data_IF_237835394247
#
_entry.id   IF_237835394247
#
_cell.length_a   1.000
_cell.length_b   1.000
_cell.length_c   1.000
_cell.angle_alpha   90.00
_cell.angle_beta   90.00
_cell.angle_gamma   90.00
#
_symmetry.space_group_name_H-M   'P 1'
#
loop_
_entity.id
_entity.type
_entity.pdbx_description
1 polymer ?
#
# COMPACT_ATOMS: atom_id res chain seq x y z
N UNK A 1 57.09 68.43 -26.29
CA UNK A 1 56.65 67.28 -25.97
C UNK A 1 55.31 66.91 -26.10
N UNK A 2 54.89 66.81 -27.68
CA UNK A 2 53.64 66.12 -27.89
C UNK A 2 52.54 65.80 -26.94
N UNK A 3 51.44 66.16 -27.39
CA UNK A 3 50.22 65.93 -26.62
C UNK A 3 49.27 65.74 -27.72
N UNK A 4 48.91 64.24 -28.12
CA UNK A 4 47.51 63.96 -29.00
C UNK A 4 46.35 63.70 -28.29
N UNK A 5 45.67 64.57 -29.21
CA UNK A 5 43.80 64.98 -28.37
C UNK A 5 43.26 63.83 -29.58
N UNK A 6 42.31 63.21 -28.52
CA UNK A 6 41.87 62.05 -29.62
C UNK A 6 39.96 62.97 -29.36
N UNK A 7 39.17 63.16 -29.72
CA UNK A 7 38.20 63.58 -29.48
C UNK A 7 37.25 62.35 -29.67
N UNK A 8 36.16 61.89 -28.80
CA UNK A 8 35.49 61.13 -29.29
C UNK A 8 33.84 61.69 -29.38
N UNK A 9 33.38 62.06 -31.26
CA UNK A 9 32.69 61.85 -31.47
C UNK A 9 31.07 61.28 -31.07
N UNK A 10 30.47 61.84 -29.90
CA UNK A 10 29.06 61.03 -29.17
C UNK A 10 27.99 60.93 -30.64
N UNK A 11 27.93 60.22 -31.14
CA UNK A 11 26.74 59.66 -32.14
C UNK A 11 25.37 59.23 -31.25
N UNK A 12 24.76 60.26 -30.99
CA UNK A 12 23.45 59.98 -30.66
C UNK A 12 22.72 59.37 -31.63
N UNK A 13 21.96 58.34 -31.29
CA UNK A 13 20.92 57.74 -32.54
C UNK A 13 19.89 57.69 -31.72
N UNK A 14 19.49 58.64 -32.82
CA UNK A 14 17.77 59.36 -33.02
C UNK A 14 17.11 58.28 -32.66
N UNK A 15 16.32 57.79 -32.14
CA UNK A 15 15.60 56.69 -32.27
C UNK A 15 13.91 57.08 -32.75
N UNK A 16 13.50 56.50 -33.71
CA UNK A 16 12.47 57.24 -34.47
C UNK A 16 11.17 56.29 -33.41
N UNK A 17 10.06 57.14 -33.15
CA UNK A 17 8.99 56.91 -32.42
C UNK A 17 8.47 55.47 -33.82
N UNK A 18 8.09 54.23 -32.88
CA UNK A 18 7.70 53.17 -33.71
C UNK A 18 6.04 54.23 -34.27
N UNK A 19 5.82 53.80 -35.70
CA UNK A 19 4.80 54.65 -36.41
C UNK A 19 3.33 54.01 -35.26
N UNK A 20 2.46 55.05 -35.89
CA UNK A 20 0.97 54.85 -34.86
C UNK A 20 0.28 53.66 -35.55
N UNK A 21 0.96 53.00 -36.63
CA UNK A 21 0.14 51.63 -37.71
C UNK A 21 0.62 50.76 -36.65
N UNK A 22 2.02 50.52 -36.08
CA UNK A 22 2.43 50.01 -35.22
C UNK A 22 1.69 49.20 -34.03
N UNK A 23 0.61 50.70 -33.33
CA UNK A 23 0.56 50.70 -31.88
C UNK A 23 -1.26 49.92 -32.39
N UNK A 24 -1.84 50.57 -33.84
CA UNK A 24 -3.10 49.86 -33.90
C UNK A 24 -2.94 48.40 -34.18
N UNK A 25 -2.01 47.82 -34.87
CA UNK A 25 -1.63 46.19 -35.42
C UNK A 25 -1.68 45.85 -34.18
N UNK A 26 -0.72 46.15 -33.23
CA UNK A 26 -0.71 45.47 -31.90
C UNK A 26 -2.02 45.05 -31.17
N UNK A 27 -2.60 46.30 -30.94
CA UNK A 27 -4.38 46.53 -30.67
C UNK A 27 -5.22 45.67 -30.70
N UNK A 28 -4.96 45.24 -32.10
CA UNK A 28 -6.28 44.60 -33.02
C UNK A 28 -5.68 43.29 -32.76
N UNK A 29 -4.46 42.65 -32.52
CA UNK A 29 -3.79 41.36 -32.50
C UNK A 29 -4.25 41.13 -30.84
N UNK A 30 -4.37 41.65 -30.17
CA UNK A 30 -4.64 41.63 -28.51
C UNK A 30 -6.09 41.41 -28.14
N UNK A 31 -6.83 42.22 -28.78
CA UNK A 31 -8.22 42.35 -29.07
C UNK A 31 -8.50 40.78 -29.80
N UNK A 32 -8.31 40.43 -30.79
CA UNK A 32 -8.55 39.33 -31.63
C UNK A 32 -8.21 38.17 -30.59
N UNK A 33 -7.15 37.96 -30.12
CA UNK A 33 -6.52 36.67 -29.47
C UNK A 33 -7.60 37.11 -27.80
N UNK A 34 -7.92 38.13 -27.13
CA UNK A 34 -8.75 38.21 -26.37
C UNK A 34 -10.29 37.53 -26.74
N UNK A 35 -10.60 37.84 -27.88
CA UNK A 35 -11.84 37.60 -28.61
C UNK A 35 -11.88 35.82 -28.47
N UNK A 36 -11.09 35.36 -29.17
CA UNK A 36 -10.41 34.15 -29.60
C UNK A 36 -10.66 32.89 -27.97
N UNK A 37 -9.70 33.72 -27.16
CA UNK A 37 -10.08 33.05 -26.06
C UNK A 37 -11.60 33.05 -25.54
N UNK A 38 -12.05 34.13 -25.35
CA UNK A 38 -13.36 34.50 -24.72
C UNK A 38 -14.45 33.70 -25.51
N UNK A 39 -14.14 33.66 -26.63
CA UNK A 39 -15.07 32.48 -27.60
C UNK A 39 -15.25 31.37 -26.84
N UNK A 40 -13.93 30.47 -27.00
CA UNK A 40 -13.16 29.02 -26.79
C UNK A 40 -13.66 28.45 -25.05
N UNK A 41 -13.34 29.57 -24.33
CA UNK A 41 -13.81 29.56 -22.84
C UNK A 41 -15.35 29.30 -22.59
N UNK A 42 -16.16 29.71 -23.55
CA UNK A 42 -17.61 29.81 -23.69
C UNK A 42 -17.99 28.99 -24.45
N UNK A 43 -17.63 27.92 -25.54
CA UNK A 43 -17.96 26.65 -26.23
C UNK A 43 -17.63 25.58 -25.28
N UNK A 44 -16.45 26.12 -24.50
CA UNK A 44 -15.46 24.88 -24.02
C UNK A 44 -16.10 24.48 -22.64
N UNK A 45 -15.94 25.61 -21.70
CA UNK A 45 -17.05 25.32 -20.93
C UNK A 45 -18.05 24.77 -19.84
N UNK A 46 -19.12 24.67 -21.18
CA UNK A 46 -20.15 23.69 -21.03
C UNK A 46 -19.99 22.51 -21.26
N UNK A 47 -18.55 22.03 -22.02
CA UNK A 47 -18.32 20.58 -22.35
C UNK A 47 -17.32 20.18 -21.45
N UNK A 48 -16.69 21.21 -20.80
CA UNK A 48 -16.17 20.82 -19.36
C UNK A 48 -16.62 20.38 -18.21
N UNK A 49 -17.94 20.77 -17.87
CA UNK A 49 -18.81 20.86 -17.07
C UNK A 49 -19.21 19.53 -17.56
N UNK A 50 -19.82 19.17 -18.87
CA UNK A 50 -20.32 17.75 -18.85
C UNK A 50 -19.69 16.84 -18.68
N UNK A 51 -18.49 17.14 -19.00
CA UNK A 51 -17.14 15.70 -19.00
C UNK A 51 -17.22 15.80 -17.54
N UNK A 52 -17.29 16.94 -16.54
CA UNK A 52 -16.98 16.64 -15.04
C UNK A 52 -18.45 15.84 -14.49
N UNK A 53 -18.99 16.36 -14.97
CA UNK A 53 -20.36 15.65 -14.57
C UNK A 53 -20.32 13.96 -14.95
N UNK A 54 -20.08 13.83 -15.89
CA UNK A 54 -19.95 12.51 -16.77
C UNK A 54 -18.97 11.41 -15.89
N UNK A 55 -17.60 12.26 -15.24
CA UNK A 55 -16.97 11.97 -14.17
C UNK A 55 -17.56 11.38 -12.87
N UNK A 56 -18.21 12.61 -12.51
CA UNK A 56 -19.10 12.27 -11.19
C UNK A 56 -20.33 11.31 -11.36
N UNK A 57 -20.91 11.01 -12.26
CA UNK A 57 -21.57 10.03 -12.59
C UNK A 57 -21.44 8.74 -12.56
N UNK A 58 -19.97 8.37 -13.27
CA UNK A 58 -19.32 6.97 -13.72
C UNK A 58 -18.32 6.85 -12.11
N UNK A 59 -18.67 7.72 -10.96
CA UNK A 59 -17.73 7.58 -9.58
C UNK A 59 -18.50 6.55 -8.10
N UNK A 60 -19.98 6.63 -8.69
CA UNK A 60 -20.60 5.77 -8.13
C UNK A 60 -20.74 4.38 -8.62
N UNK A 61 -19.69 3.50 -8.88
CA UNK A 61 -19.39 2.16 -9.18
C UNK A 61 -19.22 1.69 -7.42
N UNK A 62 -20.29 0.91 -7.30
CA UNK A 62 -20.52 0.24 -5.43
C UNK A 62 -19.23 -0.62 -6.55
N UNK A 63 -18.38 -0.51 -5.26
CA UNK A 63 -17.34 -1.30 -4.90
C UNK A 63 -18.08 -2.01 -4.29
N UNK A 64 -18.29 -3.24 -4.26
CA UNK A 64 -19.11 -3.80 -3.95
C UNK A 64 -17.55 -5.12 -4.25
N UNK A 65 -17.15 -5.33 -3.01
CA UNK A 65 -15.64 -5.92 -2.61
C UNK A 65 -16.07 -7.10 -3.12
N UNK A 66 -16.02 -7.93 -3.57
CA UNK A 66 -16.57 -9.48 -3.40
C UNK A 66 -14.95 -9.83 -2.63
N UNK A 67 -15.10 -11.38 -2.05
CA UNK A 67 -14.09 -12.23 -1.14
C UNK A 67 -13.94 -12.78 -2.27
N UNK A 68 -12.45 -13.72 -2.55
CA UNK A 68 -12.06 -14.06 -2.94
C UNK A 68 -12.22 -15.65 -2.29
N UNK A 69 -12.57 -15.45 -0.70
CA UNK A 69 -12.95 -16.50 -0.08
C UNK A 69 -14.27 -17.00 -0.11
N UNK A 70 -14.69 -17.84 -0.96
CA UNK A 70 -15.35 -19.02 -1.06
C UNK A 70 -15.96 -19.86 -0.01
N UNK A 71 -15.67 -20.17 0.69
CA UNK A 71 -16.47 -20.92 1.55
C UNK A 71 -15.66 -22.07 1.81
N UNK A 72 -14.15 -21.84 1.79
CA UNK A 72 -12.98 -22.98 1.93
C UNK A 72 -13.06 -23.32 3.60
N UNK A 73 -12.80 -24.33 3.88
CA UNK A 73 -12.96 -25.14 5.14
C UNK A 73 -11.60 -24.79 5.79
N UNK A 74 -11.57 -23.30 6.69
CA UNK A 74 -10.81 -23.29 7.42
C UNK A 74 -10.54 -24.17 8.87
N UNK A 75 -9.45 -24.56 9.36
CA UNK A 75 -8.98 -24.97 10.94
C UNK A 75 -8.55 -24.00 11.39
N UNK A 76 -8.98 -24.28 12.80
CA UNK A 76 -7.89 -23.40 13.91
C UNK A 76 -6.72 -23.62 13.64
N UNK A 77 -5.69 -22.97 13.52
CA UNK A 77 -4.44 -22.81 13.45
C UNK A 77 -3.71 -22.72 11.29
N UNK A 78 -4.57 -22.81 10.84
CA UNK A 78 -4.04 -22.38 9.51
C UNK A 78 -3.66 -21.29 9.14
N UNK A 79 -2.38 -20.93 8.78
CA UNK A 79 -1.67 -20.21 8.33
C UNK A 79 -2.57 -19.66 6.88
N UNK A 80 -2.63 -18.44 6.73
CA UNK A 80 -3.61 -17.75 5.60
C UNK A 80 -2.59 -17.00 5.34
N UNK A 81 -2.54 -16.27 3.83
CA UNK A 81 -1.29 -15.70 2.96
C UNK A 81 -2.37 -14.77 2.48
N UNK A 82 -2.33 -13.74 1.88
CA UNK A 82 -2.65 -12.66 0.82
C UNK A 82 -1.76 -11.74 -0.13
N UNK A 83 -1.82 -11.24 -1.03
CA UNK A 83 -1.13 -10.70 -1.57
C UNK A 83 -2.11 -9.09 -2.08
N UNK A 84 -1.27 -8.41 -0.90
CA UNK A 84 -2.27 -7.34 -0.52
C UNK A 84 -1.89 -5.88 -2.01
N UNK A 85 -3.15 -5.11 -1.97
CA UNK A 85 -2.71 -4.15 -2.97
C UNK A 85 -2.30 -2.84 -2.54
N UNK A 86 -2.08 -2.59 -1.17
CA UNK A 86 -1.72 -1.33 -0.47
C UNK A 86 -0.15 -0.94 -0.80
N UNK A 87 0.48 0.19 -1.20
CA UNK A 87 2.14 0.52 -0.87
C UNK A 87 2.55 0.07 0.07
N UNK A 88 2.53 0.17 1.51
CA UNK A 88 3.06 -1.37 2.20
C UNK A 88 3.24 -2.88 1.75
N UNK A 89 2.10 -3.36 1.34
CA UNK A 89 2.48 -4.38 0.32
C UNK A 89 3.24 -4.62 -0.78
N UNK A 90 3.34 -3.51 -1.13
CA UNK A 90 4.66 -3.15 -2.36
C UNK A 90 5.53 -3.47 -1.95
N UNK A 91 6.26 -2.78 -0.92
CA UNK A 91 7.24 -2.40 0.03
C UNK A 91 7.50 -4.19 0.06
N UNK A 92 6.68 -4.77 1.06
CA UNK A 92 6.90 -6.13 1.43
C UNK A 92 7.09 -7.33 0.35
N UNK A 93 6.53 -7.03 -0.70
CA UNK A 93 7.08 -8.06 -2.01
C UNK A 93 8.34 -7.40 -2.26
N UNK A 94 8.76 -6.44 -2.31
CA UNK A 94 9.71 -5.77 -2.96
C UNK A 94 10.97 -6.14 -2.12
N UNK A 95 11.04 -5.91 -1.32
CA UNK A 95 11.96 -6.72 -0.01
C UNK A 95 11.63 -7.98 -0.27
N UNK A 96 10.78 -9.04 -0.64
CA UNK A 96 10.80 -10.47 -0.48
C UNK A 96 11.53 -11.15 -1.48
N UNK A 97 11.32 -10.63 -2.46
CA UNK A 97 11.76 -10.79 -3.75
C UNK A 97 11.70 -11.87 -4.49
N UNK A 98 10.75 -12.95 -3.60
CA UNK A 98 10.57 -14.44 -3.95
C UNK A 98 9.14 -15.07 -4.18
N UNK A 99 8.19 -13.72 -3.39
CA UNK A 99 6.89 -14.05 -3.66
C UNK A 99 6.04 -13.05 -4.47
N UNK A 100 4.70 -13.54 -4.31
CA UNK A 100 3.38 -12.41 -4.49
C UNK A 100 2.43 -12.08 -3.03
N UNK A 101 2.94 -12.34 -1.82
CA UNK A 101 2.54 -12.82 -0.69
C UNK A 101 3.03 -11.47 -0.27
N UNK A 102 2.10 -10.44 0.49
CA UNK A 102 2.67 -9.70 1.27
C UNK A 102 2.25 -9.57 2.54
N UNK A 103 1.50 -10.80 2.98
CA UNK A 103 0.79 -10.31 4.18
C UNK A 103 0.39 -11.79 4.69
N UNK A 104 0.45 -12.17 5.94
CA UNK A 104 0.13 -13.36 6.76
C UNK A 104 -0.89 -13.20 7.83
N UNK A 105 -1.75 -14.29 8.24
CA UNK A 105 -2.44 -14.49 9.13
C UNK A 105 -2.63 -15.73 9.92
N UNK A 106 -3.12 -15.95 10.98
CA UNK A 106 -3.70 -17.31 11.65
C UNK A 106 -5.10 -17.20 11.35
N UNK A 107 -5.67 -18.35 11.44
CA UNK A 107 -7.08 -18.76 11.68
C UNK A 107 -7.27 -19.34 12.89
N UNK A 108 -8.58 -18.83 13.37
CA UNK A 108 -8.66 -19.03 14.91
C UNK A 108 -10.58 -19.30 15.10
N UNK A 109 -10.52 -20.25 15.94
CA UNK A 109 -11.89 -20.37 15.94
C UNK A 109 -12.64 -19.83 17.28
N UNK A 110 -12.97 -18.60 17.24
CA UNK A 110 -14.08 -17.95 17.98
C UNK A 110 -15.02 -18.31 18.13
N UNK A 111 -15.54 -18.88 19.01
CA UNK A 111 -16.79 -18.92 19.57
C UNK A 111 -17.45 -19.67 18.24
N UNK A 112 -16.64 -20.72 17.53
CA UNK A 112 -17.38 -21.64 16.83
C UNK A 112 -17.76 -20.88 15.67
N UNK A 113 -16.84 -19.54 15.09
CA UNK A 113 -17.16 -18.76 13.99
C UNK A 113 -15.54 -18.92 13.70
N UNK A 114 -15.08 -19.30 12.49
CA UNK A 114 -13.83 -19.12 12.28
C UNK A 114 -13.10 -17.51 11.41
N UNK A 115 -12.49 -17.19 12.34
CA UNK A 115 -11.86 -16.03 12.22
C UNK A 115 -10.27 -15.98 11.46
N UNK A 116 -9.63 -14.82 11.63
CA UNK A 116 -8.08 -14.71 11.36
C UNK A 116 -7.52 -13.38 12.01
N UNK A 117 -6.76 -14.02 12.89
CA UNK A 117 -5.57 -13.11 13.40
C UNK A 117 -4.56 -12.97 12.61
N UNK A 118 -4.35 -11.25 12.71
CA UNK A 118 -3.31 -10.94 12.23
C UNK A 118 -3.11 -9.86 12.21
N UNK A 119 -1.61 -9.22 12.12
CA UNK A 119 -0.82 -7.75 12.50
C UNK A 119 -1.01 -6.96 11.36
N UNK A 120 -1.74 -5.55 10.92
CA UNK A 120 -1.54 -5.35 10.06
C UNK A 120 -1.96 -3.27 10.21
N UNK A 121 -0.88 -2.69 9.46
CA UNK A 121 -0.98 -1.27 9.57
C UNK A 121 -1.90 -0.59 8.25
N UNK A 122 -2.56 0.51 8.41
CA UNK A 122 -3.07 0.74 7.45
C UNK A 122 -4.53 0.84 7.47
N UNK A 123 -4.98 -0.46 8.24
CA UNK A 123 -6.57 -1.08 8.23
C UNK A 123 -7.28 -0.73 9.39
N UNK A 124 -7.74 0.32 9.26
CA UNK A 124 -8.78 0.79 10.75
C UNK A 124 -10.30 0.29 10.36
N UNK A 125 -10.63 0.31 11.58
CA UNK A 125 -12.22 -0.11 11.80
C UNK A 125 -13.03 0.95 12.06
N UNK A 126 -12.14 2.26 12.13
CA UNK A 126 -12.68 3.72 12.30
C UNK A 126 -12.07 4.86 13.16
N UNK A 127 -12.50 6.03 13.03
CA UNK A 127 -11.80 6.81 13.77
C UNK A 127 -11.20 6.72 14.94
N UNK A 128 -9.52 7.10 14.77
CA UNK A 128 -8.83 6.96 16.18
C UNK A 128 -8.56 5.50 16.49
N UNK A 129 -8.54 4.55 14.89
CA UNK A 129 -7.74 3.04 15.46
C UNK A 129 -6.49 3.49 15.38
N UNK A 130 -5.68 2.31 16.32
CA UNK A 130 -4.60 2.29 16.32
C UNK A 130 -4.44 0.64 15.07
N UNK A 131 -2.91 0.77 14.68
CA UNK A 131 -1.95 -0.44 13.62
C UNK A 131 -1.42 -1.25 15.19
N UNK A 132 -2.68 -2.24 14.59
CA UNK A 132 -1.95 -3.64 16.06
C UNK A 132 -3.07 -4.67 15.35
N UNK A 133 -2.56 -5.65 15.92
CA UNK A 133 -2.81 -7.36 15.63
C UNK A 133 -4.76 -7.18 16.35
N UNK A 134 -5.30 -7.48 14.93
CA UNK A 134 -6.83 -7.52 14.32
C UNK A 134 -7.34 -8.73 14.43
N UNK A 135 -8.83 -9.31 14.34
CA UNK A 135 -9.10 -10.30 14.27
C UNK A 135 -10.26 -10.10 13.21
N UNK A 136 -10.08 -10.50 11.98
CA UNK A 136 -11.12 -10.21 10.96
C UNK A 136 -11.99 -11.27 10.05
N UNK A 137 -12.99 -11.05 9.30
CA UNK A 137 -13.66 -12.22 8.88
C UNK A 137 -12.65 -12.71 7.91
N UNK A 138 -13.20 -14.01 7.40
CA UNK A 138 -12.26 -14.53 5.96
C UNK A 138 -12.45 -13.98 4.86
N UNK A 139 -13.64 -13.49 4.62
CA UNK A 139 -14.14 -12.93 3.49
C UNK A 139 -13.78 -11.48 3.34
N UNK A 140 -13.67 -10.92 5.42
CA UNK A 140 -13.10 -9.16 5.19
C UNK A 140 -11.53 -9.68 4.53
N UNK A 141 -10.70 -10.08 5.25
CA UNK A 141 -9.42 -10.49 5.07
C UNK A 141 -8.68 -10.78 3.31
N UNK A 142 -9.68 -11.38 2.81
CA UNK A 142 -9.93 -11.83 1.62
C UNK A 142 -10.86 -11.11 0.53
N UNK A 143 -10.82 -10.20 1.35
CA UNK A 143 -11.98 -9.13 -0.08
C UNK A 143 -10.98 -8.64 -0.71
N UNK A 144 -11.74 -8.66 -2.35
CA UNK A 144 -10.60 -8.11 -3.33
C UNK A 144 -10.24 -7.02 -3.60
N UNK A 145 -10.89 -5.64 -2.08
CA UNK A 145 -10.77 -4.41 -2.30
C UNK A 145 -8.96 -5.01 -1.46
N UNK A 146 -9.09 -5.71 -0.72
CA UNK A 146 -7.37 -6.06 0.11
C UNK A 146 -6.34 -6.69 -0.42
N UNK A 147 -7.16 -7.41 -1.53
CA UNK A 147 -6.24 -8.88 -1.64
C UNK A 147 -6.39 -9.20 -3.98
N UNK A 148 -5.42 -9.28 -4.49
CA UNK A 148 -5.49 -9.97 -5.57
C UNK A 148 -5.50 -11.64 -5.53
N UNK A 149 -4.73 -11.75 -4.73
CA UNK A 149 -4.42 -13.61 -4.38
C UNK A 149 -4.48 -14.28 -3.07
N UNK A 150 -4.69 -15.16 -2.99
CA UNK A 150 -4.45 -15.69 -1.48
C UNK A 150 -4.49 -17.23 -1.47
N UNK A 151 -3.76 -17.90 -0.27
CA UNK A 151 -3.48 -18.79 0.18
C UNK A 151 -3.92 -19.45 1.39
N UNK A 152 -4.23 -20.79 1.50
CA UNK A 152 -4.26 -21.02 2.92
C UNK A 152 -3.75 -22.61 3.02
N UNK A 153 -2.81 -22.38 3.82
CA UNK A 153 -1.75 -23.46 4.56
C UNK A 153 -1.96 -24.53 5.81
N UNK A 154 -1.91 -25.64 5.99
CA UNK A 154 -2.12 -25.74 7.12
C UNK A 154 -0.64 -26.83 7.84
N UNK A 155 -0.41 -27.19 8.91
CA UNK A 155 0.35 -27.74 9.28
C UNK A 155 -0.59 -29.29 9.92
N UNK A 156 0.40 -30.43 9.53
CA UNK A 156 0.07 -31.59 9.85
C UNK A 156 -0.37 -32.05 11.25
N UNK A 157 -0.21 -31.79 11.91
CA UNK A 157 -0.82 -31.65 13.50
C UNK A 157 -1.97 -30.95 13.82
N UNK A 158 -2.93 -31.12 14.34
CA UNK A 158 -3.82 -30.53 14.24
C UNK A 158 -4.18 -29.59 15.58
N UNK A 159 -3.16 -30.44 16.25
CA UNK A 159 -2.87 -30.15 18.29
C UNK A 159 -1.87 -29.07 17.99
N UNK A 160 -0.75 -28.98 17.68
CA UNK A 160 -0.26 -27.91 17.43
C UNK A 160 -0.72 -26.75 16.60
N UNK A 161 -1.30 -26.86 15.60
CA UNK A 161 -2.31 -26.10 15.01
C UNK A 161 -2.97 -25.42 15.77
N UNK A 162 -3.96 -25.85 16.39
CA UNK A 162 -4.92 -25.80 17.51
C UNK A 162 -4.59 -24.80 18.58
N UNK A 163 -3.11 -25.46 19.37
CA UNK A 163 -2.83 -24.87 20.31
C UNK A 163 -1.81 -23.17 20.01
N UNK A 164 -1.53 -23.24 18.72
CA UNK A 164 -0.82 -21.90 18.17
C UNK A 164 -1.59 -20.86 17.93
N UNK A 165 -3.53 -21.26 17.42
CA UNK A 165 -4.44 -21.00 17.28
C UNK A 165 -4.36 -19.99 18.67
N UNK A 166 -4.82 -20.56 19.46
CA UNK A 166 -5.27 -20.16 21.13
C UNK A 166 -3.60 -19.05 21.44
N UNK A 167 -2.52 -19.69 21.27
CA UNK A 167 -1.43 -18.09 21.41
C UNK A 167 -1.89 -16.84 20.97
N UNK A 168 -2.38 -16.82 19.44
CA UNK A 168 -2.43 -15.95 18.37
C UNK A 168 -3.51 -15.17 18.78
N UNK A 169 -4.92 -16.12 19.40
CA UNK A 169 -6.00 -15.11 20.13
C UNK A 169 -5.63 -14.34 21.37
N UNK A 170 -4.72 -15.51 22.21
CA UNK A 170 -4.34 -14.15 23.40
C UNK A 170 -3.68 -12.73 23.02
N UNK A 171 -2.72 -12.93 22.06
CA UNK A 171 -1.92 -12.01 21.44
C UNK A 171 -2.75 -10.94 21.41
N UNK A 172 -4.09 -11.08 20.69
CA UNK A 172 -4.89 -10.37 19.63
C UNK A 172 -5.77 -9.77 21.35
N UNK A 173 -6.29 -10.37 21.77
CA UNK A 173 -7.22 -10.15 23.22
C UNK A 173 -6.41 -9.46 23.85
N UNK A 174 -5.06 -9.42 24.45
CA UNK A 174 -3.90 -8.41 24.74
C UNK A 174 -3.65 -6.75 24.24
N UNK A 175 -4.61 -6.86 22.63
CA UNK A 175 -4.26 -5.68 21.99
C UNK A 175 -3.05 -4.93 21.65
N UNK A 176 -1.88 -6.35 21.31
CA UNK A 176 -0.67 -5.88 20.93
C UNK A 176 -1.17 -4.79 19.52
N UNK A 177 0.28 -4.16 19.83
CA UNK A 177 0.57 -3.11 18.73
C UNK A 177 0.80 -3.73 17.28
N UNK A 178 1.09 -2.85 15.93
CA UNK A 178 1.64 -3.10 15.11
C UNK A 178 2.99 -2.80 14.99
N UNK A 179 4.14 -3.64 15.10
CA UNK A 179 5.75 -3.23 14.96
C UNK A 179 5.83 -2.71 13.69
N UNK A 180 6.05 -1.46 13.28
CA UNK A 180 6.64 -0.64 12.50
C UNK A 180 7.70 -0.84 12.83
N UNK A 181 8.91 -1.43 13.44
CA UNK A 181 10.68 -1.20 13.06
C UNK A 181 10.89 -2.19 12.71
N UNK A 182 10.01 -3.34 12.64
CA UNK A 182 9.99 -5.02 12.62
C UNK A 182 11.12 -5.77 12.89
N UNK A 183 11.43 -5.44 14.52
CA UNK A 183 12.23 -5.44 15.29
C UNK A 183 11.82 -6.71 15.96
N UNK A 184 12.26 -8.00 15.51
CA UNK A 184 11.82 -9.47 16.27
C UNK A 184 12.60 -9.70 17.62
N UNK A 185 13.35 -8.34 18.16
CA UNK A 185 13.42 -8.58 19.57
C UNK A 185 12.52 -7.86 19.95
N UNK A 186 11.99 -7.02 20.07
CA UNK A 186 10.82 -6.20 20.21
C UNK A 186 9.04 -7.20 20.88
N UNK A 187 9.05 -8.13 22.06
CA UNK A 187 8.10 -8.72 21.99
C UNK A 187 6.77 -7.90 22.29
N UNK A 188 6.84 -6.69 22.58
CA UNK A 188 5.61 -5.70 23.03
C UNK A 188 4.79 -5.13 21.46
N UNK A 189 5.55 -5.45 20.37
CA UNK A 189 4.85 -5.06 19.51
C UNK A 189 5.14 -6.25 18.17
N UNK A 190 4.50 -6.77 17.03
CA UNK A 190 4.37 -7.85 16.39
C UNK A 190 4.10 -7.16 14.90
N UNK A 191 4.63 -7.73 13.87
CA UNK A 191 4.41 -7.28 12.51
C UNK A 191 3.78 -9.07 12.44
N UNK A 192 3.04 -9.05 10.99
CA UNK A 192 2.32 -10.27 10.35
C UNK A 192 2.88 -11.61 10.31
N UNK A 193 4.14 -11.16 10.09
CA UNK A 193 4.77 -12.58 10.24
C UNK A 193 5.11 -12.94 11.40
N UNK A 194 5.81 -12.44 11.89
CA UNK A 194 6.19 -12.63 13.60
C UNK A 194 5.69 -12.97 14.18
N UNK A 195 4.02 -12.66 14.31
CA UNK A 195 2.52 -12.91 15.24
C UNK A 195 2.92 -14.21 14.43
N UNK A 196 2.92 -14.69 13.44
CA UNK A 196 2.45 -16.50 13.30
C UNK A 196 3.72 -16.94 13.63
N UNK A 197 4.65 -16.61 13.38
CA UNK A 197 6.08 -17.72 14.05
C UNK A 197 5.90 -17.87 15.32
N UNK A 198 5.73 -16.30 16.36
CA UNK A 198 5.56 -16.47 17.48
C UNK A 198 4.11 -17.51 18.02
N UNK A 199 3.16 -17.22 17.70
CA UNK A 199 2.29 -18.24 17.86
C UNK A 199 2.86 -19.30 17.98
N UNK A 200 3.17 -20.53 17.08
CA UNK A 200 3.85 -21.90 16.77
C UNK A 200 4.52 -22.08 18.17
N UNK A 201 5.75 -20.98 17.92
CA UNK A 201 7.17 -20.85 18.63
C UNK A 201 6.83 -21.25 20.09
N UNK A 202 5.56 -20.28 20.63
CA UNK A 202 4.98 -20.24 21.53
C UNK A 202 4.26 -21.78 22.12
N UNK A 203 4.04 -22.12 21.58
CA UNK A 203 2.57 -23.16 21.49
C UNK A 203 3.36 -24.69 21.56
N UNK A 204 4.31 -25.16 21.09
CA UNK A 204 4.99 -26.16 20.25
C UNK A 204 6.52 -26.38 20.29
N UNK A 205 7.10 -24.93 20.62
CA UNK A 205 8.88 -24.60 20.24
C UNK A 205 8.83 -25.27 19.06
N UNK A 206 8.37 -24.70 18.30
CA UNK A 206 8.29 -24.88 16.55
C UNK A 206 8.54 -23.47 15.82
N UNK A 207 9.26 -23.65 14.83
CA UNK A 207 9.66 -22.44 14.42
C UNK A 207 9.01 -22.89 12.74
N UNK A 208 7.88 -22.47 12.65
CA UNK A 208 6.87 -22.71 11.43
C UNK A 208 7.44 -22.29 9.93
N UNK A 209 8.95 -21.05 10.32
CA UNK A 209 9.55 -20.41 9.04
C UNK A 209 10.94 -21.46 8.85
N UNK A 210 10.87 -22.53 9.59
CA UNK A 210 12.13 -23.02 9.81
C UNK A 210 13.39 -21.86 10.23
N UNK A 211 13.25 -21.25 11.16
CA UNK A 211 14.04 -20.22 12.01
C UNK A 211 14.83 -19.35 10.65
N UNK A 212 13.99 -19.11 9.52
CA UNK A 212 14.86 -18.28 8.50
C UNK A 212 14.54 -17.04 8.82
N UNK A 213 15.73 -16.13 8.42
CA UNK A 213 15.76 -14.97 8.33
C UNK A 213 16.56 -13.94 7.80
N UNK A 214 16.10 -12.60 7.12
CA UNK A 214 16.35 -11.74 6.11
C UNK A 214 16.84 -10.50 6.87
N UNK A 215 18.41 -10.41 6.04
CA UNK A 215 18.28 -9.12 5.83
C UNK A 215 18.01 -8.19 4.64
N UNK A 216 17.16 -7.24 5.09
CA UNK A 216 16.24 -6.33 3.84
C UNK A 216 16.44 -5.14 4.01
N UNK A 217 17.68 -4.58 2.58
CA UNK A 217 18.25 -3.43 2.48
C UNK A 217 17.43 -2.75 1.38
N UNK A 218 16.18 -1.55 2.11
CA UNK A 218 15.98 -0.70 0.68
C UNK A 218 16.55 0.72 0.62
N UNK A 219 16.30 1.44 -0.30
CA UNK A 219 16.96 2.65 -0.30
C UNK A 219 17.09 3.71 0.90
N UNK A 220 16.15 3.20 1.98
CA UNK A 220 16.16 4.14 2.58
C UNK A 220 15.75 3.73 4.53
N UNK A 221 15.57 2.06 4.01
CA UNK A 221 15.28 1.54 5.53
C UNK A 221 16.47 0.07 5.26
N UNK A 222 16.65 -0.45 6.04
CA UNK A 222 17.15 -1.48 6.38
C UNK A 222 16.51 -2.32 7.68
N UNK A 223 16.40 -3.03 7.68
CA UNK A 223 15.04 -4.02 8.47
C UNK A 223 16.35 -5.16 8.88
N UNK A 224 16.67 -6.01 9.84
CA UNK A 224 17.45 -7.18 10.07
C UNK A 224 16.37 -8.41 11.02
N UNK A 225 17.08 -9.52 10.12
CA UNK A 225 16.39 -10.64 10.88
C UNK A 225 15.17 -10.48 10.69
N UNK A 226 14.48 -10.27 9.69
CA UNK A 226 12.94 -10.18 9.69
C UNK A 226 12.66 -11.53 9.06
N UNK A 227 11.38 -11.75 8.85
CA UNK A 227 10.13 -13.02 8.38
C UNK A 227 9.77 -12.72 7.37
N UNK A 228 10.06 -13.36 6.22
CA UNK A 228 9.07 -12.54 5.17
C UNK A 228 7.90 -13.06 4.79
N UNK A 229 6.79 -13.19 4.17
CA UNK A 229 5.40 -14.02 3.74
C UNK A 229 5.80 -15.18 2.99
N UNK A 230 7.31 -15.10 2.11
CA UNK A 230 7.56 -16.26 1.43
C UNK A 230 7.90 -17.56 1.95
N UNK A 231 8.42 -16.94 3.35
CA UNK A 231 9.21 -18.10 4.18
C UNK A 231 8.18 -19.31 4.63
N UNK A 232 6.90 -19.05 4.81
CA UNK A 232 5.58 -20.03 5.26
C UNK A 232 5.53 -20.79 3.86
N UNK A 233 5.57 -20.17 2.80
CA UNK A 233 5.29 -20.88 1.83
C UNK A 233 6.49 -21.99 1.34
N UNK A 234 7.55 -21.54 2.09
CA UNK A 234 8.93 -22.61 1.63
C UNK A 234 8.67 -23.35 3.26
N UNK A 235 7.93 -23.67 3.83
CA UNK A 235 8.07 -24.01 5.38
C UNK A 235 7.98 -25.51 5.08
N UNK A 236 8.52 -26.58 5.71
CA UNK A 236 8.22 -28.25 5.46
C UNK A 236 7.08 -28.50 6.64
N UNK A 237 6.62 -27.58 7.30
CA UNK A 237 5.95 -27.89 8.17
C UNK A 237 4.53 -27.76 7.69
N UNK A 238 4.40 -26.95 6.28
CA UNK A 238 2.72 -26.47 6.16
C UNK A 238 3.09 -27.08 4.54
N UNK A 239 1.84 -27.37 4.59
CA UNK A 239 0.67 -28.02 3.45
C UNK A 239 -0.02 -26.73 2.88
N UNK A 240 -0.16 -26.54 1.20
CA UNK A 240 -0.57 -25.74 0.50
C UNK A 240 -1.74 -26.70 0.81
N UNK A 241 -3.33 -25.97 1.30
CA UNK A 241 -4.77 -26.39 1.29
C UNK A 241 -5.61 -25.84 0.08
N UNK A 242 -5.06 -24.63 -0.07
CA UNK A 242 -6.01 -23.84 -1.13
C UNK A 242 -5.12 -22.99 -1.81
N UNK A 243 -5.64 -22.08 -3.15
CA UNK A 243 -4.50 -21.15 -3.65
C UNK A 243 -5.59 -20.64 -4.58
N UNK A 244 -5.91 -19.10 -4.85
CA UNK A 244 -6.55 -18.52 -5.10
C UNK A 244 -6.39 -16.97 -5.56
#
# INVERSE_FOLDING_TARGET
MTTDDHRHTDRQRQICPPSKFLYTFLCFCAYFHYIYTALTMKTCLPHIILILAAVLTTGCRDRDGHTLYQGQQLRAGDVVLRCGSGMTSRAVRMADGRGCYSHVGIAVDSSGVMMIVHAVPDEHDGAGDVDRVKMDAPEVFFSSMRTSNGRIMRHADSIVARSAAEVAQRIYRKGVLFDHDYDAEDTTRMYCSELVEHAYKEAAGLSITDSVRHDVSLPVFTFRGVILPSDFTSSRHLCTIYAF
#
